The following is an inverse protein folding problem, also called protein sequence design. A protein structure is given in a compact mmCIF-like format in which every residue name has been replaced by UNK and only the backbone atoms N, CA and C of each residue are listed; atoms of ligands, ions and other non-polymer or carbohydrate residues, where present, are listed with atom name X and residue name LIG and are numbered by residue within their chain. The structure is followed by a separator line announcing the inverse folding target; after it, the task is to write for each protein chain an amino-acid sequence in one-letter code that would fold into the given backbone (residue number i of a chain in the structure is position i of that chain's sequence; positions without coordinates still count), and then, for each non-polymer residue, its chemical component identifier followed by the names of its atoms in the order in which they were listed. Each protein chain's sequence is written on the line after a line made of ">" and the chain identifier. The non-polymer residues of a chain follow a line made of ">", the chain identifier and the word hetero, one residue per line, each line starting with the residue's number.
data_IF_407571254367
#
_entry.id   IF_407571254367
#
_cell.length_a   1.000
_cell.length_b   1.000
_cell.length_c   1.000
_cell.angle_alpha   90.00
_cell.angle_beta   90.00
_cell.angle_gamma   90.00
#
_symmetry.space_group_name_H-M   'P 1'
#
loop_
_entity.id
_entity.type
_entity.pdbx_description
1 polymer ?
#
# COMPACT_ATOMS: atom_id res chain seq x y z
N UNK A 1 5.52 -10.04 -21.14
CA UNK A 1 5.22 -11.09 -20.64
C UNK A 1 3.33 -10.75 -20.09
N UNK A 2 2.41 -11.26 -20.09
CA UNK A 2 1.14 -11.18 -20.17
C UNK A 2 1.00 -11.23 -18.55
N UNK A 3 0.70 -10.58 -18.33
CA UNK A 3 -0.16 -10.15 -16.82
C UNK A 3 -1.69 -10.26 -16.35
N UNK A 4 -2.41 -10.41 -17.82
CA UNK A 4 -3.21 -11.25 -17.88
C UNK A 4 -3.64 -12.44 -17.10
N UNK A 5 -4.29 -12.64 -16.59
CA UNK A 5 -5.06 -13.79 -15.82
C UNK A 5 -5.54 -14.81 -16.76
N UNK A 6 -4.61 -15.63 -17.42
CA UNK A 6 -5.67 -16.84 -18.33
C UNK A 6 -6.81 -17.22 -18.04
N UNK A 7 -7.69 -17.42 -19.17
CA UNK A 7 -9.42 -18.06 -18.77
C UNK A 7 -9.76 -19.07 -17.73
N UNK A 8 -8.47 -20.19 -18.10
CA UNK A 8 -8.72 -21.46 -17.43
C UNK A 8 -7.72 -21.36 -16.07
N UNK A 9 -7.37 -20.47 -15.96
CA UNK A 9 -7.20 -20.31 -14.07
C UNK A 9 -8.15 -19.07 -13.32
N UNK A 10 -8.67 -18.17 -14.07
CA UNK A 10 -9.81 -17.31 -13.87
C UNK A 10 -10.65 -18.67 -12.84
N UNK A 11 -10.93 -19.43 -13.39
CA UNK A 11 -12.40 -20.15 -12.92
C UNK A 11 -11.45 -20.86 -11.59
N UNK A 12 -10.23 -21.07 -11.53
CA UNK A 12 -9.36 -21.77 -10.54
C UNK A 12 -9.55 -20.65 -9.15
N UNK A 13 -9.08 -19.51 -9.98
CA UNK A 13 -9.14 -18.11 -8.89
C UNK A 13 -10.40 -18.07 -8.00
N UNK A 14 -11.49 -17.73 -8.58
CA UNK A 14 -12.86 -17.25 -8.14
C UNK A 14 -13.44 -18.26 -7.42
N UNK A 15 -12.54 -19.97 -7.53
CA UNK A 15 -13.59 -20.87 -6.40
C UNK A 15 -12.18 -20.97 -5.21
N UNK A 16 -10.69 -20.40 -5.33
CA UNK A 16 -10.36 -19.91 -3.80
C UNK A 16 -10.94 -18.86 -3.17
N UNK A 17 -11.18 -17.37 -4.05
CA UNK A 17 -12.09 -15.99 -3.77
C UNK A 17 -12.93 -16.67 -2.75
N UNK A 18 -14.00 -17.28 -3.53
CA UNK A 18 -15.49 -17.64 -3.19
C UNK A 18 -15.45 -18.90 -1.07
N UNK A 19 -14.12 -19.48 -1.72
CA UNK A 19 -13.38 -20.04 -0.38
C UNK A 19 -13.05 -19.47 0.97
N UNK A 20 -12.83 -18.13 0.54
CA UNK A 20 -12.04 -17.67 1.35
C UNK A 20 -13.12 -16.23 1.85
N UNK A 21 -14.26 -16.14 1.67
CA UNK A 21 -15.47 -14.97 2.05
C UNK A 21 -15.57 -14.14 1.32
N UNK A 22 -14.86 -13.94 0.13
CA UNK A 22 -15.04 -12.82 -1.02
C UNK A 22 -16.32 -13.00 -1.30
N UNK A 23 -16.86 -11.86 -1.61
CA UNK A 23 -18.03 -11.42 -1.75
C UNK A 23 -18.60 -11.61 -3.29
N UNK A 24 -17.36 -11.38 -4.05
CA UNK A 24 -17.58 -11.24 -5.85
C UNK A 24 -16.41 -11.96 -6.55
N UNK A 25 -16.73 -12.12 -7.97
CA UNK A 25 -15.64 -12.82 -8.41
C UNK A 25 -14.44 -11.75 -9.02
N UNK A 26 -13.21 -11.88 -9.86
CA UNK A 26 -12.69 -11.21 -10.96
C UNK A 26 -13.44 -10.59 -11.50
N UNK A 27 -13.26 -9.57 -11.91
CA UNK A 27 -13.90 -8.21 -12.62
C UNK A 27 -13.29 -8.51 -14.17
N UNK A 28 -14.51 -8.67 -14.72
CA UNK A 28 -14.54 -8.99 -16.11
C UNK A 28 -14.66 -8.04 -16.51
N UNK A 29 -13.73 -7.37 -17.72
CA UNK A 29 -13.99 -5.84 -18.65
C UNK A 29 -15.86 -5.44 -19.13
N UNK A 30 -15.90 -6.75 -19.89
CA UNK A 30 -17.61 -6.82 -20.54
C UNK A 30 -18.46 -6.51 -19.55
N UNK A 31 -18.60 -6.83 -18.01
CA UNK A 31 -19.77 -6.99 -17.00
C UNK A 31 -19.13 -5.22 -16.64
N UNK A 32 -18.96 -4.42 -16.63
CA UNK A 32 -18.55 -3.09 -15.98
C UNK A 32 -19.26 -1.97 -17.17
N UNK A 33 -19.66 -1.34 -16.50
CA UNK A 33 -20.25 0.00 -17.59
C UNK A 33 -18.93 0.90 -18.29
N UNK A 34 -18.79 1.41 -19.35
CA UNK A 34 -17.73 1.81 -20.43
C UNK A 34 -17.30 2.81 -19.70
N UNK A 35 -17.36 3.60 -18.56
CA UNK A 35 -16.23 4.81 -18.29
C UNK A 35 -15.76 3.98 -17.21
N UNK A 36 -15.68 2.70 -16.61
CA UNK A 36 -15.64 2.11 -15.42
C UNK A 36 -14.16 1.14 -16.36
N UNK A 37 -14.47 0.51 -17.34
CA UNK A 37 -13.51 -0.23 -18.35
C UNK A 37 -12.13 0.36 -18.44
N UNK A 38 -12.10 1.59 -19.29
CA UNK A 38 -11.29 2.43 -19.65
C UNK A 38 -10.07 2.85 -18.37
N UNK A 39 -10.90 3.28 -17.34
CA UNK A 39 -10.06 3.48 -15.88
C UNK A 39 -8.82 1.81 -15.48
N UNK A 40 -10.19 0.81 -15.39
CA UNK A 40 -9.66 -0.26 -15.43
C UNK A 40 -8.51 -1.19 -15.69
N UNK A 41 -9.26 -0.74 -17.25
CA UNK A 41 -8.25 -1.59 -18.30
C UNK A 41 -6.32 -0.32 -17.99
N UNK A 42 -6.45 0.77 -18.10
CA UNK A 42 -5.54 1.31 -17.97
C UNK A 42 -4.71 1.05 -16.58
N UNK A 43 -5.07 0.66 -15.18
CA UNK A 43 -4.66 0.40 -14.12
C UNK A 43 -4.41 -1.00 -14.04
N UNK A 44 -4.22 -2.07 -14.93
CA UNK A 44 -4.12 -3.23 -15.04
C UNK A 44 -3.17 -3.22 -16.54
N UNK A 45 -2.72 -2.37 -17.11
CA UNK A 45 -1.63 -2.35 -18.34
C UNK A 45 -0.52 -1.64 -17.13
N UNK A 46 -0.63 -0.61 -16.44
CA UNK A 46 -0.12 0.10 -15.47
C UNK A 46 0.68 -1.00 -14.36
N UNK A 47 -0.85 -1.75 -13.94
CA UNK A 47 0.08 -2.70 -13.01
C UNK A 47 1.68 -3.55 -13.71
N UNK A 48 0.33 -4.29 -15.17
CA UNK A 48 1.46 -5.16 -15.75
C UNK A 48 3.11 -4.41 -15.92
N UNK A 49 2.87 -3.46 -16.44
CA UNK A 49 4.12 -2.33 -16.41
C UNK A 49 5.44 -2.23 -15.28
N UNK A 50 4.42 -2.06 -14.18
CA UNK A 50 5.00 -2.12 -12.69
C UNK A 50 6.10 -3.38 -12.71
N UNK A 51 4.84 -4.32 -12.92
CA UNK A 51 5.38 -5.91 -12.36
C UNK A 51 6.55 -6.00 -12.70
N UNK A 52 6.66 -5.81 -14.28
CA UNK A 52 7.16 -6.38 -15.65
C UNK A 52 8.60 -5.17 -15.14
N UNK A 53 9.01 -3.81 -14.73
CA UNK A 53 9.83 -3.05 -14.32
C UNK A 53 10.84 -3.68 -13.29
N UNK A 54 9.92 -3.92 -12.11
CA UNK A 54 10.72 -4.24 -11.18
C UNK A 54 11.03 -5.59 -10.67
N UNK A 55 10.34 -6.33 -12.17
CA UNK A 55 11.26 -7.87 -11.75
C UNK A 55 11.91 -8.06 -12.97
N UNK A 56 12.41 -7.34 -13.83
CA UNK A 56 12.92 -7.66 -14.80
C UNK A 56 14.30 -8.02 -14.73
N UNK A 57 15.55 -7.51 -13.35
CA UNK A 57 16.21 -8.14 -12.72
C UNK A 57 16.46 -9.42 -11.97
N UNK A 58 15.18 -10.19 -11.80
CA UNK A 58 15.21 -10.96 -11.22
C UNK A 58 15.73 -12.52 -12.11
N UNK A 59 16.36 -13.48 -11.02
CA UNK A 59 17.05 -14.56 -11.72
C UNK A 59 16.12 -15.89 -11.64
N UNK A 60 15.24 -15.46 -10.89
CA UNK A 60 14.09 -16.38 -10.87
C UNK A 60 12.49 -15.68 -11.54
N UNK A 61 11.44 -15.56 -12.91
CA UNK A 61 10.52 -15.10 -12.70
C UNK A 61 9.37 -15.89 -12.89
N UNK A 62 8.69 -16.01 -11.58
CA UNK A 62 7.49 -16.57 -11.58
C UNK A 62 6.17 -16.03 -12.41
N UNK A 63 5.40 -16.45 -12.80
CA UNK A 63 4.17 -16.10 -13.59
C UNK A 63 3.56 -15.01 -12.26
N UNK A 64 3.54 -13.92 -12.33
CA UNK A 64 3.05 -12.99 -11.62
C UNK A 64 1.50 -11.98 -12.24
N UNK A 65 -0.07 -12.43 -12.11
CA UNK A 65 -1.09 -11.67 -12.38
C UNK A 65 -1.57 -10.88 -11.62
N UNK A 66 -2.05 -9.76 -12.40
CA UNK A 66 -2.61 -8.70 -11.36
C UNK A 66 -4.67 -8.72 -11.84
N UNK A 67 -5.34 -8.19 -11.15
CA UNK A 67 -6.74 -7.79 -11.80
C UNK A 67 -7.37 -7.64 -9.86
N UNK A 68 -9.03 -7.42 -10.50
CA UNK A 68 -9.80 -6.18 -9.72
C UNK A 68 -10.54 -7.80 -9.05
N UNK A 69 -10.70 -7.50 -7.99
CA UNK A 69 -12.12 -8.54 -7.19
C UNK A 69 -13.34 -7.52 -6.89
N UNK A 70 -14.75 -7.88 -7.45
CA UNK A 70 -15.65 -7.22 -7.10
C UNK A 70 -16.03 -7.87 -5.69
N UNK A 71 -15.43 -6.55 -4.71
CA UNK A 71 -15.86 -7.13 -3.16
C UNK A 71 -15.89 -5.92 -2.72
N UNK A 72 -16.59 -5.53 -1.68
CA UNK A 72 -16.70 -4.37 -0.91
C UNK A 72 -16.12 -4.08 0.11
N UNK A 73 -15.20 -5.19 0.77
CA UNK A 73 -13.83 -4.53 1.54
C UNK A 73 -12.56 -4.24 1.14
N UNK A 74 -12.76 -2.79 1.97
CA UNK A 74 -11.51 -2.04 1.59
C UNK A 74 -9.66 -3.14 1.55
N UNK A 75 -9.39 -3.74 0.72
CA UNK A 75 -8.61 -4.57 0.47
C UNK A 75 -7.70 -4.80 -0.78
N UNK A 76 -6.62 -5.16 -0.24
CA UNK A 76 -5.57 -6.03 -1.12
C UNK A 76 -5.08 -7.29 -1.19
N UNK A 77 -4.61 -8.01 -1.80
CA UNK A 77 -3.63 -9.36 -1.52
C UNK A 77 -3.67 -9.97 -2.38
N UNK A 78 -1.63 -10.31 -2.17
CA UNK A 78 -0.94 -11.34 -2.77
C UNK A 78 -1.40 -12.89 -2.64
N UNK A 79 -1.59 -13.67 -3.87
CA UNK A 79 -1.98 -15.08 -3.72
C UNK A 79 -0.89 -16.25 -4.79
N UNK A 80 -0.85 -17.36 -3.86
CA UNK A 80 -0.18 -17.92 -4.78
C UNK A 80 -1.07 -19.41 -5.13
N UNK A 81 -1.27 -19.80 -6.33
CA UNK A 81 -1.64 -21.39 -6.75
C UNK A 81 -0.53 -21.95 -7.33
N UNK A 82 -0.12 -23.26 -6.15
CA UNK A 82 1.11 -24.44 -6.23
C UNK A 82 0.72 -24.50 -7.56
N UNK A 83 1.26 -25.66 -8.68
CA UNK A 83 1.24 -26.57 -9.81
C UNK A 83 1.08 -27.82 -8.81
N UNK A 84 -0.02 -28.55 -8.90
CA UNK A 84 -0.35 -29.32 -8.25
C UNK A 84 0.55 -30.67 -7.30
N UNK A 85 -0.32 -31.08 -6.22
CA UNK A 85 -0.07 -32.04 -5.26
C UNK A 85 0.88 -33.55 -5.66
N UNK A 86 1.66 -33.60 -5.29
CA UNK A 86 2.53 -34.69 -5.02
C UNK A 86 2.43 -35.49 -3.75
N UNK A 87 2.32 -36.99 -3.96
CA UNK A 87 2.52 -37.44 -2.31
C UNK A 87 3.03 -37.56 -1.12
N UNK A 88 3.25 -37.39 0.09
CA UNK A 88 4.01 -36.71 1.02
C UNK A 88 5.43 -36.98 1.23
N UNK A 89 5.82 -38.40 0.83
CA UNK A 89 7.32 -38.74 0.75
C UNK A 89 8.15 -37.84 -0.21
N UNK A 90 7.92 -36.49 -1.02
CA UNK A 90 8.93 -36.02 -1.80
C UNK A 90 9.20 -34.42 -1.87
N UNK A 91 8.83 -33.65 0.14
CA UNK A 91 7.79 -32.37 -0.18
C UNK A 91 9.27 -31.75 -0.41
N UNK A 92 10.17 -31.48 0.76
CA UNK A 92 11.53 -30.46 1.08
C UNK A 92 12.31 -29.74 -0.43
N UNK A 93 13.11 -30.88 -0.96
CA UNK A 93 13.76 -30.47 -1.99
C UNK A 93 12.71 -30.01 -3.00
N UNK A 94 12.01 -30.62 -3.20
CA UNK A 94 11.04 -30.11 -4.53
C UNK A 94 10.02 -28.66 -4.47
N UNK A 95 9.94 -28.66 -2.91
CA UNK A 95 9.34 -27.06 -2.38
C UNK A 95 10.15 -25.94 -3.02
N UNK A 96 11.08 -25.59 -3.09
CA UNK A 96 12.25 -25.02 -3.74
C UNK A 96 11.98 -24.92 -5.50
N UNK A 97 12.23 -25.63 -5.97
CA UNK A 97 12.00 -25.47 -7.14
C UNK A 97 10.34 -25.12 -8.05
N UNK A 98 9.68 -25.53 -7.10
CA UNK A 98 8.01 -25.29 -7.06
C UNK A 98 7.28 -24.39 -6.93
N UNK A 99 7.90 -23.26 -5.54
CA UNK A 99 8.06 -22.04 -5.49
C UNK A 99 8.39 -20.75 -6.45
N UNK A 100 9.22 -21.16 -7.30
CA UNK A 100 10.03 -20.66 -8.62
C UNK A 100 9.18 -20.90 -9.59
N UNK A 101 8.67 -22.38 -9.51
CA UNK A 101 7.62 -22.25 -10.91
C UNK A 101 5.89 -21.78 -10.45
N UNK A 102 5.15 -21.43 -9.67
CA UNK A 102 4.01 -21.45 -9.37
C UNK A 102 3.86 -19.74 -10.10
N UNK A 103 2.29 -19.61 -10.20
CA UNK A 103 1.83 -18.66 -10.37
C UNK A 103 1.19 -17.84 -9.21
N UNK A 104 1.53 -16.62 -9.52
CA UNK A 104 1.09 -15.47 -8.24
C UNK A 104 -0.18 -14.71 -8.98
N UNK A 105 -1.07 -14.27 -7.79
CA UNK A 105 -1.36 -13.32 -8.16
C UNK A 105 -1.63 -12.40 -7.51
N UNK A 106 -1.66 -11.16 -7.79
CA UNK A 106 -2.05 -9.69 -6.89
C UNK A 106 -3.47 -9.19 -7.72
N UNK A 107 -4.16 -9.25 -6.05
CA UNK A 107 -5.77 -8.53 -6.38
C UNK A 107 -5.70 -7.45 -5.36
N UNK A 108 -6.68 -6.74 -5.76
CA UNK A 108 -7.17 -5.44 -5.47
C UNK A 108 -8.64 -5.04 -5.53
N UNK A 109 -9.30 -5.29 -4.45
CA UNK A 109 -10.55 -5.41 -4.30
C UNK A 109 -11.36 -3.82 -5.17
N UNK A 110 -12.12 -3.57 -5.88
CA UNK A 110 -12.86 -2.88 -6.40
C UNK A 110 -13.24 -1.45 -5.96
N UNK A 111 -13.67 -1.81 -4.36
CA UNK A 111 -13.77 -1.13 -3.18
C UNK A 111 -12.25 0.34 -3.30
N UNK A 112 -10.94 -0.42 -3.12
CA UNK A 112 -10.05 0.36 -2.90
C UNK A 112 -9.76 1.51 -3.75
N UNK A 113 -10.03 1.30 -5.22
CA UNK A 113 -9.78 1.75 -6.32
C UNK A 113 -10.97 2.99 -6.40
N UNK A 114 -12.20 2.98 -5.92
CA UNK A 114 -13.37 3.85 -6.06
C UNK A 114 -13.10 4.98 -5.02
N UNK A 115 -12.75 4.45 -3.60
CA UNK A 115 -12.65 4.99 -1.86
C UNK A 115 -11.28 5.81 -2.52
N UNK A 116 -10.30 4.91 -2.64
CA UNK A 116 -9.02 5.98 -2.40
C UNK A 116 -9.28 7.34 -3.67
N UNK A 117 -9.80 6.67 -4.89
CA UNK A 117 -10.04 8.13 -5.83
C UNK A 117 -11.54 8.85 -5.73
N UNK A 118 -12.23 8.67 -4.69
CA UNK A 118 -13.41 9.80 -4.46
C UNK A 118 -12.41 10.14 -3.61
N UNK A 119 -11.83 9.54 -2.33
CA UNK A 119 -10.80 10.47 -1.50
C UNK A 119 -10.28 11.76 -2.16
N UNK A 120 -9.41 11.59 -2.96
CA UNK A 120 -8.47 12.58 -3.69
C UNK A 120 -9.37 13.92 -4.24
N UNK A 121 -9.92 12.82 -5.25
CA UNK A 121 -11.60 13.90 -5.89
C UNK A 121 -12.02 14.87 -4.59
N UNK A 122 -12.52 14.47 -3.77
CA UNK A 122 -12.75 15.31 -2.86
C UNK A 122 -11.78 15.90 -1.93
N UNK A 123 -10.85 15.61 -1.15
CA UNK A 123 -9.80 16.57 -1.25
C UNK A 123 -9.42 17.50 -1.87
N UNK A 124 -9.49 17.49 -3.77
CA UNK A 124 -8.44 18.39 -4.00
C UNK A 124 -9.91 19.09 -4.94
N UNK A 125 -11.56 19.16 -4.41
CA UNK A 125 -12.96 19.86 -4.54
C UNK A 125 -12.64 20.42 -3.40
N UNK A 126 -11.91 20.47 -2.33
CA UNK A 126 -11.88 21.73 -1.58
C UNK A 126 -10.94 22.82 -1.65
N UNK A 127 -11.49 24.13 -1.94
CA UNK A 127 -10.42 25.76 -2.22
C UNK A 127 -9.19 25.16 -1.02
N UNK A 128 -9.10 25.01 0.05
CA UNK A 128 -8.28 25.19 1.17
C UNK A 128 -7.17 24.66 1.38
N UNK A 129 -7.48 23.28 0.97
CA UNK A 129 -6.63 21.76 0.44
C UNK A 129 -5.81 21.86 -0.59
N UNK A 130 -4.60 21.94 -0.13
CA UNK A 130 -3.21 21.73 -1.16
C UNK A 130 -3.59 23.60 -1.98
N UNK A 131 -3.65 24.78 -1.75
CA UNK A 131 -4.02 25.86 -2.17
C UNK A 131 -3.38 26.18 -2.62
N UNK A 132 -2.11 25.86 -2.77
CA UNK A 132 -1.01 26.28 -3.70
C UNK A 132 -1.15 25.39 -5.07
N UNK A 133 -2.19 24.68 -5.49
CA UNK A 133 -2.01 23.60 -6.87
C UNK A 133 -3.16 24.11 -7.56
N UNK A 134 -2.99 24.18 -8.80
CA UNK A 134 -4.00 24.74 -10.00
C UNK A 134 -4.92 25.93 -9.23
N UNK A 135 -6.03 26.48 -9.68
CA UNK A 135 -6.94 27.61 -9.19
C UNK A 135 -7.98 26.95 -8.28
N UNK A 136 -7.94 27.24 -6.91
CA UNK A 136 -8.93 26.65 -6.15
C UNK A 136 -10.07 27.82 -6.32
N UNK A 137 -9.80 28.78 -6.60
CA UNK A 137 -11.34 29.77 -6.95
C UNK A 137 -12.37 29.07 -7.33
N UNK A 138 -11.45 28.22 -8.22
CA UNK A 138 -13.06 27.57 -9.16
C UNK A 138 -13.74 25.84 -8.78
N UNK A 139 -13.24 25.81 -7.15
CA UNK A 139 -13.67 24.82 -6.64
C UNK A 139 -14.73 25.35 -5.84
N UNK A 140 -15.64 24.67 -4.79
CA UNK A 140 -16.74 24.51 -4.13
C UNK A 140 -16.30 24.33 -2.97
N UNK A 141 -17.13 25.37 -1.88
CA UNK A 141 -17.10 24.95 -0.78
C UNK A 141 -17.92 23.84 0.05
N UNK A 142 -17.68 23.25 1.14
CA UNK A 142 -18.55 22.34 1.39
C UNK A 142 -19.17 22.41 2.23
N UNK A 143 -20.61 22.24 2.08
CA UNK A 143 -21.90 22.75 3.39
C UNK A 143 -21.54 20.81 4.16
N UNK A 144 -20.66 21.00 4.90
CA UNK A 144 -20.54 19.94 5.68
C UNK A 144 -21.88 19.53 6.37
N UNK A 145 -22.05 18.15 6.53
CA UNK A 145 -23.14 17.90 7.35
C UNK A 145 -22.25 17.01 8.05
N UNK A 146 -21.99 17.46 9.70
CA UNK A 146 -21.81 17.23 10.71
C UNK A 146 -21.37 15.42 11.12
N UNK A 147 -20.65 15.18 10.72
CA UNK A 147 -21.00 13.52 11.45
C UNK A 147 -21.08 13.24 12.98
N UNK A 148 -21.49 12.24 12.99
CA UNK A 148 -22.00 12.20 15.07
C UNK A 148 -20.76 11.81 15.52
N UNK A 149 -20.60 12.43 16.53
CA UNK A 149 -19.31 11.92 17.86
C UNK A 149 -18.85 10.49 17.64
N UNK A 150 -19.65 9.85 17.90
CA UNK A 150 -19.30 8.16 17.36
C UNK A 150 -18.66 7.74 16.53
N UNK A 151 -18.60 8.83 15.22
CA UNK A 151 -17.59 8.51 14.03
C UNK A 151 -16.05 9.06 14.24
N UNK A 152 -15.54 9.01 15.38
CA UNK A 152 -14.21 9.39 15.10
C UNK A 152 -13.02 8.46 15.16
N UNK A 153 -13.68 7.51 15.70
CA UNK A 153 -12.89 6.18 15.80
C UNK A 153 -13.23 5.58 14.03
N UNK A 154 -13.92 5.58 13.51
CA UNK A 154 -14.11 5.25 11.83
C UNK A 154 -13.12 5.61 11.15
N UNK A 155 -13.47 4.47 9.88
CA UNK A 155 -12.07 4.59 8.83
C UNK A 155 -12.72 6.13 7.89
N UNK A 156 -11.60 6.93 7.23
CA UNK A 156 -12.37 8.11 6.45
C UNK A 156 -13.07 7.94 5.44
N UNK A 157 -13.48 6.41 4.85
CA UNK A 157 -13.99 6.03 3.44
C UNK A 157 -15.24 5.91 4.36
N UNK A 158 -15.63 5.48 5.53
CA UNK A 158 -17.02 5.44 5.96
C UNK A 158 -17.67 6.43 6.35
N UNK A 159 -16.34 7.74 6.94
CA UNK A 159 -17.42 9.12 7.38
C UNK A 159 -17.42 10.28 6.26
N UNK A 160 -16.59 10.00 5.12
CA UNK A 160 -16.38 10.98 3.50
C UNK A 160 -18.17 10.83 3.28
N UNK A 161 -18.31 12.01 2.35
CA UNK A 161 -19.40 12.18 1.29
C UNK A 161 -19.85 10.90 0.45
N UNK A 162 -20.19 10.21 0.16
CA UNK A 162 -20.90 9.11 -0.69
C UNK A 162 -20.82 9.28 -2.15
N UNK A 163 -21.02 11.05 -2.35
CA UNK A 163 -20.95 11.34 -3.75
C UNK A 163 -19.70 12.18 -3.34
N UNK A 164 -18.63 11.59 -4.18
CA UNK A 164 -17.42 12.22 -4.89
C UNK A 164 -17.62 13.52 -5.93
N UNK A 165 -17.00 14.12 -5.01
CA UNK A 165 -17.13 15.68 -6.03
C UNK A 165 -15.81 16.01 -6.69
N UNK A 166 -16.28 16.23 -7.73
CA UNK A 166 -15.20 16.04 -8.89
C UNK A 166 -14.62 17.43 -8.60
N UNK A 167 -13.13 18.01 -8.75
CA UNK A 167 -12.54 19.16 -8.87
C UNK A 167 -12.71 19.81 -9.78
N UNK A 168 -12.53 21.10 -10.12
CA UNK A 168 -13.46 21.88 -11.18
C UNK A 168 -12.61 22.29 -11.94
N UNK A 169 -11.46 22.68 -11.61
CA UNK A 169 -9.62 23.22 -11.96
C UNK A 169 -9.39 21.53 -12.95
N UNK A 170 -9.20 21.93 -13.87
CA UNK A 170 -8.74 20.54 -14.59
C UNK A 170 -7.54 20.38 -14.03
N UNK A 171 -6.45 21.15 -13.31
CA UNK A 171 -5.01 21.36 -12.50
C UNK A 171 -5.44 20.00 -11.68
N UNK A 172 -6.05 20.76 -10.73
CA UNK A 172 -6.74 19.78 -9.36
C UNK A 172 -7.13 18.23 -9.73
N UNK A 173 -8.32 18.42 -10.49
CA UNK A 173 -8.30 16.66 -10.99
C UNK A 173 -7.38 15.72 -11.91
N UNK A 174 -6.63 16.40 -12.48
CA UNK A 174 -5.35 15.84 -13.03
C UNK A 174 -4.43 15.15 -11.88
N UNK A 175 -4.04 15.77 -10.54
CA UNK A 175 -3.07 15.71 -9.59
C UNK A 175 -3.89 14.66 -8.60
N UNK A 176 -5.44 15.17 -8.52
CA UNK A 176 -5.94 13.98 -7.55
C UNK A 176 -5.79 12.67 -8.44
N UNK A 177 -6.20 12.74 -9.65
CA UNK A 177 -6.32 11.46 -10.70
C UNK A 177 -4.62 10.85 -9.93
N UNK A 178 -3.66 11.22 -10.34
CA UNK A 178 -2.30 11.11 -10.32
C UNK A 178 -2.02 10.96 -8.63
N UNK A 179 -2.69 11.12 -7.28
CA UNK A 179 -1.83 11.16 -6.32
C UNK A 179 -2.89 9.67 -5.79
N UNK A 180 -4.30 9.81 -6.68
CA UNK A 180 -4.67 8.46 -6.44
C UNK A 180 -4.26 7.01 -6.63
N UNK A 181 -4.01 7.26 -7.99
CA UNK A 181 -2.50 6.83 -8.65
C UNK A 181 -1.24 6.18 -8.09
N UNK A 182 -1.11 7.30 -7.58
CA UNK A 182 0.56 6.46 -6.51
C UNK A 182 -0.09 6.14 -5.45
N UNK A 183 -1.52 5.46 -4.57
CA UNK A 183 -1.59 5.42 -3.86
C UNK A 183 -1.95 3.57 -4.19
N UNK A 184 -2.14 3.04 -5.41
CA UNK A 184 -2.70 2.38 -5.97
C UNK A 184 -1.16 1.12 -6.51
N UNK A 185 -0.01 2.26 -6.25
CA UNK A 185 0.64 1.79 -6.87
C UNK A 185 1.90 1.71 -5.60
N UNK A 186 1.67 1.96 -4.64
CA UNK A 186 1.98 2.01 -3.29
C UNK A 186 1.43 0.25 -2.51
N UNK A 187 0.21 0.35 -3.12
CA UNK A 187 -0.62 -0.90 -2.40
C UNK A 187 0.21 -2.23 -3.38
N UNK A 188 0.22 -2.08 -4.46
CA UNK A 188 0.85 -2.94 -5.77
C UNK A 188 1.79 -3.46 -5.64
N UNK A 189 3.19 -2.45 -5.06
CA UNK A 189 4.67 -2.61 -4.80
C UNK A 189 4.75 -3.34 -3.79
N UNK A 190 3.60 -3.43 -2.75
CA UNK A 190 3.37 -4.03 -1.28
C UNK A 190 3.25 -5.16 -1.74
N UNK A 191 2.06 -5.66 -2.40
CA UNK A 191 1.72 -6.48 -2.70
C UNK A 191 2.72 -7.23 -3.47
N UNK A 192 3.42 -6.94 -4.22
CA UNK A 192 4.87 -7.49 -4.65
C UNK A 192 5.75 -7.96 -3.89
N UNK A 193 5.79 -7.32 -3.06
CA UNK A 193 7.13 -7.59 -2.10
C UNK A 193 6.71 -8.40 -1.66
N UNK A 194 5.47 -9.01 -0.80
CA UNK A 194 5.28 -10.30 -0.04
C UNK A 194 5.18 -11.49 -1.33
N UNK A 195 5.06 -11.35 -2.41
CA UNK A 195 5.54 -12.27 -3.49
C UNK A 195 7.17 -12.14 -3.77
N UNK A 196 7.94 -10.97 -3.87
CA UNK A 196 9.54 -11.10 -4.10
C UNK A 196 10.23 -11.67 -3.02
N UNK A 197 9.68 -10.86 -1.68
CA UNK A 197 10.54 -11.54 -0.39
C UNK A 197 9.97 -13.07 -0.46
N UNK A 198 9.22 -13.64 -0.63
CA UNK A 198 8.88 -15.22 -0.31
C UNK A 198 8.19 -15.12 0.81
N UNK A 199 7.56 -13.77 1.25
CA UNK A 199 6.20 -14.20 2.39
C UNK A 199 5.11 -15.09 2.54
N UNK A 200 4.65 -15.48 0.85
CA UNK A 200 3.95 -16.31 0.95
C UNK A 200 4.45 -17.81 0.98
N UNK A 201 5.08 -18.06 0.55
CA UNK A 201 5.35 -19.64 0.83
C UNK A 201 6.62 -20.12 1.93
N UNK A 202 6.68 -18.74 2.40
CA UNK A 202 6.86 -18.88 4.26
C UNK A 202 5.71 -19.27 5.23
N UNK A 203 4.92 -18.50 4.88
CA UNK A 203 3.55 -18.44 5.89
C UNK A 203 2.62 -19.97 5.31
N UNK A 204 2.74 -20.03 4.41
CA UNK A 204 2.05 -21.17 3.75
C UNK A 204 2.95 -22.69 3.19
N UNK A 205 3.74 -23.41 3.78
CA UNK A 205 4.51 -24.08 3.57
C UNK A 205 4.12 -25.49 3.05
N UNK A 206 3.52 -25.98 1.84
CA UNK A 206 3.17 -26.51 1.05
C UNK A 206 1.45 -26.97 1.23
N UNK A 207 1.21 -26.21 1.21
CA UNK A 207 -0.25 -25.91 0.73
C UNK A 207 -0.66 -25.01 -0.77
N UNK A 208 -1.26 -25.31 -1.21
CA UNK A 208 -2.42 -24.63 -1.76
C UNK A 208 -3.41 -23.97 -1.37
N UNK A 209 -2.76 -22.37 -2.00
CA UNK A 209 -3.80 -21.55 -1.67
C UNK A 209 -4.70 -21.68 -0.51
N UNK A 210 -4.66 -21.01 0.50
CA UNK A 210 -6.25 -21.09 1.75
C UNK A 210 -6.33 -19.20 1.74
N UNK A 211 -6.58 -18.41 0.89
CA UNK A 211 -7.16 -17.26 1.80
C UNK A 211 -7.77 -17.24 2.75
N UNK A 212 -8.62 -18.52 2.69
CA UNK A 212 -9.53 -18.46 4.52
C UNK A 212 -8.39 -18.78 5.53
N UNK A 213 -7.18 -18.80 5.33
CA UNK A 213 -6.25 -18.68 6.72
C UNK A 213 -5.78 -17.70 6.66
N UNK A 214 -5.90 -16.46 6.27
CA UNK A 214 -6.05 -15.00 6.80
C UNK A 214 -6.53 -15.21 8.07
N UNK A 215 -7.51 -15.81 8.84
CA UNK A 215 -8.04 -15.86 9.87
C UNK A 215 -8.30 -16.70 10.87
N UNK A 216 -7.45 -17.68 10.31
CA UNK A 216 -8.03 -18.88 10.92
C UNK A 216 -6.52 -20.09 11.34
N UNK A 217 -5.34 -19.41 11.76
CA UNK A 217 -4.44 -19.72 12.25
C UNK A 217 -4.62 -19.73 13.67
N UNK A 218 -3.79 -20.54 14.60
CA UNK A 218 -4.13 -20.19 16.04
C UNK A 218 -3.92 -18.97 16.55
N UNK A 219 -4.90 -18.23 16.71
CA UNK A 219 -4.79 -16.70 17.48
C UNK A 219 -3.71 -16.47 18.79
N UNK A 220 -2.26 -16.60 18.22
CA UNK A 220 -1.42 -16.62 19.23
C UNK A 220 -0.36 -15.83 18.48
N UNK A 221 0.35 -15.35 19.87
CA UNK A 221 1.36 -13.82 19.95
C UNK A 221 2.31 -14.02 18.44
N UNK A 222 3.10 -15.47 18.51
CA UNK A 222 3.79 -15.80 17.54
C UNK A 222 3.38 -15.48 16.09
N UNK A 223 2.12 -15.69 15.64
CA UNK A 223 1.67 -16.03 14.39
C UNK A 223 1.24 -14.13 14.08
N UNK A 224 1.05 -13.14 15.00
CA UNK A 224 0.98 -12.13 14.99
C UNK A 224 1.97 -11.00 14.64
N UNK A 225 3.09 -11.32 15.79
CA UNK A 225 4.97 -11.19 15.14
C UNK A 225 5.35 -11.24 13.87
N UNK A 226 4.99 -12.41 13.19
CA UNK A 226 5.23 -12.98 12.25
C UNK A 226 4.73 -12.37 11.07
N UNK A 227 3.32 -12.10 11.05
CA UNK A 227 2.98 -11.49 10.10
C UNK A 227 3.08 -10.35 10.20
N UNK A 228 2.91 -9.19 11.07
CA UNK A 228 3.30 -7.70 11.18
C UNK A 228 4.38 -7.43 10.81
N UNK A 229 6.01 -8.30 11.22
CA UNK A 229 6.62 -8.57 10.46
C UNK A 229 7.51 -8.31 9.22
N UNK A 230 6.36 -9.34 8.35
CA UNK A 230 6.65 -9.39 7.27
C UNK A 230 5.57 -8.43 6.45
N UNK A 231 4.58 -8.06 6.65
CA UNK A 231 3.85 -6.53 6.66
C UNK A 231 4.78 -5.50 6.45
N UNK A 232 6.17 -5.64 7.45
CA UNK A 232 7.08 -4.23 7.44
C UNK A 232 7.71 -4.34 6.40
N UNK A 233 8.41 -5.83 5.66
CA UNK A 233 9.24 -5.90 4.90
C UNK A 233 8.39 -5.48 3.68
N UNK A 234 7.54 -5.87 3.93
CA UNK A 234 6.10 -5.76 2.59
C UNK A 234 6.35 -4.09 2.15
N UNK A 235 5.55 -3.32 3.42
CA UNK A 235 6.07 -2.18 3.52
C UNK A 235 7.61 -1.08 2.76
N UNK A 236 8.77 -1.65 3.32
CA UNK A 236 9.58 -1.29 3.05
C UNK A 236 10.04 -1.52 1.33
N UNK A 237 9.72 -3.05 0.95
CA UNK A 237 9.66 -3.14 -0.30
C UNK A 237 8.98 -2.09 -0.87
N UNK A 238 7.57 -1.31 -0.67
CA UNK A 238 7.14 -0.43 -1.58
C UNK A 238 7.78 1.19 -1.61
N UNK A 239 8.23 1.38 -0.16
CA UNK A 239 9.17 2.41 0.51
C UNK A 239 10.28 2.85 -0.48
N UNK A 240 11.43 1.45 -0.83
CA UNK A 240 12.04 1.30 -1.26
C UNK A 240 11.97 2.02 -3.25
N UNK A 241 10.79 0.93 -4.16
CA UNK A 241 10.53 1.14 -5.23
C UNK A 241 9.66 2.95 -5.71
N UNK A 242 9.49 2.38 -4.30
CA UNK A 242 8.30 3.99 -4.78
C UNK A 242 9.11 5.38 -4.91
N UNK A 243 9.59 5.41 -3.93
CA UNK A 243 10.59 6.64 -3.52
C UNK A 243 11.74 6.93 -4.76
N UNK A 244 12.14 6.07 -5.24
CA UNK A 244 12.92 5.81 -6.91
C UNK A 244 12.30 6.53 -7.37
N UNK A 245 11.32 5.41 -8.12
CA UNK A 245 10.30 5.46 -9.26
C UNK A 245 9.76 7.37 -9.21
N UNK A 246 9.29 7.87 -7.64
CA UNK A 246 8.78 9.18 -7.62
C UNK A 246 9.75 10.21 -7.86
N UNK A 247 11.37 10.08 -7.47
CA UNK A 247 12.71 11.21 -7.24
C UNK A 247 13.07 10.83 -8.75
N UNK A 248 13.13 10.18 -9.59
CA UNK A 248 13.06 10.11 -10.91
C UNK A 248 12.44 10.93 -12.07
N UNK A 249 11.55 11.42 -11.35
CA UNK A 249 10.50 12.44 -11.86
C UNK A 249 10.50 13.12 -11.77
N UNK A 250 11.43 13.34 -10.53
CA UNK A 250 12.18 15.46 -10.45
C UNK A 250 12.48 16.09 -11.23
N UNK A 251 12.41 17.18 -11.96
CA UNK A 251 12.32 17.87 -12.64
C UNK A 251 11.98 17.77 -13.93
N UNK A 252 11.11 16.89 -14.26
CA UNK A 252 10.64 16.13 -15.53
C UNK A 252 9.98 17.41 -16.23
N UNK A 253 9.80 17.82 -17.21
CA UNK A 253 9.29 18.10 -18.12
C UNK A 253 7.70 17.62 -18.77
N UNK A 254 6.54 18.01 -18.65
CA UNK A 254 5.14 17.32 -19.13
C UNK A 254 4.76 17.53 -20.21
N UNK A 255 4.11 16.55 -20.93
CA UNK A 255 3.61 16.73 -22.53
C UNK A 255 2.20 15.99 -23.01
N UNK A 256 1.17 16.14 -23.24
CA UNK A 256 0.87 17.37 -23.71
C UNK A 256 0.50 18.34 -22.67
N UNK A 257 -0.23 19.71 -22.81
CA UNK A 257 -0.06 20.57 -22.17
C UNK A 257 -0.96 20.63 -20.97
N UNK A 258 -1.80 19.64 -21.23
CA UNK A 258 -3.08 19.28 -19.93
C UNK A 258 -2.25 18.76 -18.75
N UNK A 259 -0.54 18.20 -19.14
CA UNK A 259 -0.32 17.81 -18.07
C UNK A 259 0.37 18.49 -17.07
N UNK A 260 1.43 19.64 -17.93
CA UNK A 260 2.29 20.47 -17.14
C UNK A 260 1.98 20.98 -15.48
N UNK A 261 0.48 20.54 -15.09
CA UNK A 261 0.82 20.85 -13.49
C UNK A 261 1.28 19.51 -12.69
N UNK A 262 2.18 19.10 -13.61
CA UNK A 262 2.26 17.92 -12.64
C UNK A 262 4.39 18.91 -12.57
N UNK A 263 4.38 19.49 -13.55
CA UNK A 263 6.01 20.13 -13.34
C UNK A 263 6.01 20.81 -12.27
N UNK A 264 4.85 21.29 -11.46
CA UNK A 264 5.02 22.24 -10.37
C UNK A 264 5.22 21.03 -9.18
N UNK A 265 4.34 20.02 -9.04
CA UNK A 265 4.17 18.88 -8.22
C UNK A 265 5.54 18.03 -7.87
N UNK A 266 6.35 17.51 -9.38
CA UNK A 266 7.82 17.31 -9.50
C UNK A 266 8.62 17.98 -9.84
N UNK A 267 8.64 19.98 -9.31
CA UNK A 267 9.64 20.16 -9.81
C UNK A 267 10.73 20.29 -8.52
N UNK A 268 11.21 19.71 -7.75
CA UNK A 268 11.94 19.64 -6.57
C UNK A 268 12.07 18.21 -5.88
N UNK A 269 13.36 17.99 -5.35
CA UNK A 269 13.06 16.70 -4.64
C UNK A 269 12.36 16.49 -3.56
N UNK A 270 12.08 17.65 -2.69
CA UNK A 270 11.44 17.64 -1.38
C UNK A 270 10.16 17.26 -2.09
N UNK A 271 9.37 18.68 -3.63
CA UNK A 271 7.93 18.71 -3.61
C UNK A 271 8.08 17.23 -4.05
N UNK A 272 8.47 16.68 -4.75
CA UNK A 272 8.49 15.28 -5.08
C UNK A 272 8.10 14.29 -4.41
N UNK A 273 9.20 14.40 -3.01
CA UNK A 273 8.82 13.13 -1.57
C UNK A 273 7.59 13.53 -1.36
N UNK A 274 7.18 15.20 -0.72
CA UNK A 274 5.50 15.38 -0.36
C UNK A 274 4.44 14.75 -1.55
N UNK A 275 4.68 14.81 -2.67
CA UNK A 275 3.71 14.19 -3.70
C UNK A 275 3.71 12.43 -3.22
N UNK A 276 4.93 11.92 -3.10
CA UNK A 276 4.78 10.36 -2.65
C UNK A 276 4.48 9.75 -1.54
N UNK A 277 4.70 10.57 -0.58
CA UNK A 277 4.03 10.84 0.59
C UNK A 277 2.52 10.53 1.12
N UNK A 278 2.40 11.91 0.54
CA UNK A 278 0.82 12.64 0.95
C UNK A 278 0.10 11.19 0.14
N UNK A 279 -0.12 10.23 -0.74
CA UNK A 279 -1.08 9.75 -0.96
C UNK A 279 -1.15 8.50 -0.41
N UNK A 280 0.05 8.05 0.14
CA UNK A 280 0.82 6.46 1.26
C UNK A 280 -0.03 6.99 2.91
N UNK A 281 0.42 8.45 3.26
CA UNK A 281 -0.98 8.70 4.28
C UNK A 281 -1.99 8.83 4.59
N UNK A 282 -2.44 9.07 3.27
CA UNK A 282 -4.15 9.00 3.19
C UNK A 282 -4.88 7.76 2.55
N UNK A 283 -3.88 7.28 2.03
CA UNK A 283 -4.41 5.63 1.67
C UNK A 283 -4.56 4.79 3.09
N UNK A 284 -3.94 4.99 4.11
CA UNK A 284 -3.36 4.06 5.24
C UNK A 284 -4.77 4.48 6.48
N UNK A 285 -5.16 5.88 6.27
CA UNK A 285 -6.84 6.01 6.59
C UNK A 285 -7.40 6.23 5.82
N UNK A 286 -8.03 5.33 4.79
CA UNK A 286 -8.65 4.66 4.56
C UNK A 286 -9.13 3.07 5.57
N UNK A 287 -8.05 2.55 5.75
CA UNK A 287 -7.78 0.80 6.42
C UNK A 287 -8.06 0.89 7.18
N UNK A 288 -8.86 1.62 8.43
CA UNK A 288 -9.59 1.52 9.58
C UNK A 288 -9.35 2.80 10.56
N UNK A 289 -9.34 2.31 11.87
CA UNK A 289 -9.72 3.13 13.17
C UNK A 289 -8.56 3.91 13.37
N UNK A 290 -7.73 5.10 13.73
CA UNK A 290 -6.79 5.48 13.62
C UNK A 290 -6.67 5.20 15.08
N UNK A 291 -7.39 5.65 16.27
CA UNK A 291 -7.21 4.63 17.22
C UNK A 291 -6.70 3.38 17.47
N UNK A 292 -5.94 3.05 18.34
CA UNK A 292 -5.74 1.08 18.27
C UNK A 292 -5.09 0.93 19.71
N UNK A 293 -4.95 -0.32 20.25
CA UNK A 293 -4.98 -0.64 21.66
C UNK A 293 -3.53 -1.19 21.76
N UNK A 294 -2.85 -0.80 22.16
CA UNK A 294 -1.33 -1.62 22.57
C UNK A 294 -1.48 -3.03 23.46
N UNK A 295 -2.22 -3.07 23.79
CA UNK A 295 -2.44 -4.45 24.39
C UNK A 295 -3.12 -5.66 23.98
N UNK A 296 -3.58 -5.28 22.32
CA UNK A 296 -4.39 -5.92 21.73
C UNK A 296 -3.73 -5.81 20.39
N UNK A 297 -2.50 -5.36 20.01
CA UNK A 297 -2.03 -5.49 19.19
C UNK A 297 -1.16 -6.86 18.28
N UNK A 298 -0.64 -7.44 19.60
CA UNK A 298 -0.23 -9.01 18.97
C UNK A 298 -1.53 -10.06 18.88
N UNK A 299 -2.68 -9.61 18.75
CA UNK A 299 -3.66 -10.53 18.26
C UNK A 299 -4.69 -10.09 16.99
N UNK A 300 -4.46 -8.68 16.57
CA UNK A 300 -4.60 -8.38 15.65
C UNK A 300 -3.81 -9.59 13.94
N UNK A 301 -4.25 -9.60 12.85
CA UNK A 301 -3.64 -9.75 12.25
C UNK A 301 -2.59 -8.83 10.77
N UNK A 302 -3.01 -7.94 11.09
CA UNK A 302 -2.44 -6.58 10.72
C UNK A 302 -1.82 -5.25 11.76
N UNK A 303 -0.34 -5.06 11.09
CA UNK A 303 -0.35 -4.08 11.81
C UNK A 303 -1.42 -2.56 12.12
N UNK A 304 -1.84 -1.76 12.99
CA UNK A 304 -2.42 -0.56 13.16
C UNK A 304 -2.01 -0.03 12.26
N UNK A 305 -2.72 1.02 11.15
CA UNK A 305 -2.64 1.85 10.30
C UNK A 305 -1.40 3.17 10.59
N UNK A 306 -1.92 3.49 11.70
CA UNK A 306 -1.31 4.48 12.72
C UNK A 306 0.02 3.79 12.95
N UNK A 307 0.38 3.04 13.40
CA UNK A 307 1.54 2.35 13.59
C UNK A 307 2.24 1.81 12.10
N UNK A 308 1.59 1.71 11.00
CA UNK A 308 2.49 1.86 9.20
C UNK A 308 2.65 3.27 8.52
N UNK A 309 1.74 4.39 9.47
CA UNK A 309 1.85 5.48 9.13
C UNK A 309 2.82 6.01 9.51
N UNK A 310 3.32 5.56 11.33
CA UNK A 310 4.39 6.40 12.09
C UNK A 310 5.73 5.75 11.22
N UNK A 311 5.66 4.57 10.67
CA UNK A 311 6.96 3.80 10.23
C UNK A 311 7.40 4.38 8.60
N UNK A 312 6.36 4.70 7.95
CA UNK A 312 6.58 4.96 6.77
C UNK A 312 8.05 6.09 6.23
N UNK A 313 7.72 7.19 7.16
CA UNK A 313 8.91 8.26 6.92
C UNK A 313 10.25 7.35 7.45
N UNK A 314 10.42 6.79 8.39
CA UNK A 314 11.50 6.31 9.10
C UNK A 314 11.87 4.93 7.55
N UNK A 315 10.96 4.38 7.03
CA UNK A 315 11.50 4.22 6.03
C UNK A 315 12.28 4.48 4.78
N UNK A 316 11.59 5.58 4.42
CA UNK A 316 11.94 6.77 3.42
C UNK A 316 13.49 7.30 4.39
N UNK A 317 13.22 7.58 5.28
CA UNK A 317 14.63 7.91 6.26
C UNK A 317 15.63 7.21 6.16
N UNK A 318 15.84 5.60 6.38
CA UNK A 318 16.61 5.00 6.26
C UNK A 318 16.81 4.39 4.56
N UNK A 319 16.02 4.68 3.57
CA UNK A 319 16.63 4.58 2.15
C UNK A 319 17.19 5.56 1.60
N UNK A 320 16.96 6.70 2.11
CA UNK A 320 17.83 8.06 1.77
C UNK A 320 18.86 8.26 2.27
N UNK A 321 19.39 7.55 3.59
CA UNK A 321 20.44 7.18 4.45
C UNK A 321 21.19 6.11 3.72
N UNK A 322 21.24 5.69 2.90
CA UNK A 322 22.05 4.49 2.42
C UNK A 322 22.20 5.09 0.83
N UNK A 323 21.84 5.92 0.30
CA UNK A 323 21.90 6.31 -1.15
C UNK A 323 22.59 7.58 -1.35
N UNK A 324 22.61 7.57 -2.93
CA UNK A 324 23.26 9.03 -3.21
C UNK A 324 21.85 9.80 -2.83
N UNK A 325 22.32 11.10 -1.97
CA UNK A 325 20.98 12.13 -1.74
C UNK A 325 20.82 12.84 -2.51
N UNK A 326 19.66 12.83 -3.21
CA UNK A 326 18.68 14.11 -3.77
C UNK A 326 18.29 14.76 -2.40
N UNK A 327 17.40 13.88 -1.61
CA UNK A 327 16.95 14.82 -0.35
C UNK A 327 17.84 14.49 0.85
N UNK A 328 18.08 15.34 2.06
CA UNK A 328 18.57 14.81 3.10
C UNK A 328 17.45 14.18 3.81
N UNK A 329 18.11 13.15 5.06
CA UNK A 329 16.77 12.42 5.61
C UNK A 329 16.16 13.72 6.79
N UNK A 330 16.80 14.40 7.24
CA UNK A 330 15.69 15.41 8.24
C UNK A 330 14.72 16.19 7.26
N UNK A 331 15.04 16.72 6.13
CA UNK A 331 13.59 17.37 4.55
C UNK A 331 12.89 15.81 4.53
N UNK A 332 12.72 14.62 4.73
CA UNK A 332 12.57 13.84 4.61
C UNK A 332 11.33 13.72 5.24
N UNK A 333 11.99 13.68 6.76
CA UNK A 333 10.62 13.99 7.96
C UNK A 333 9.57 15.17 8.01
N UNK A 334 10.30 16.44 7.49
CA UNK A 334 9.62 17.52 7.61
C UNK A 334 8.61 17.49 6.11
N UNK A 335 9.05 17.04 4.89
CA UNK A 335 8.16 16.46 3.86
C UNK A 335 6.99 15.77 4.52
N UNK A 336 7.03 14.75 5.85
CA UNK A 336 6.48 14.39 6.16
C UNK A 336 5.27 14.71 7.36
N UNK A 337 5.60 15.89 8.05
CA UNK A 337 5.10 16.42 9.00
C UNK A 337 3.95 17.53 8.46
N UNK A 338 4.60 17.79 6.96
CA UNK A 338 3.53 18.73 5.89
C UNK A 338 2.62 18.29 5.53
N UNK A 339 2.85 16.82 5.41
CA UNK A 339 1.86 15.31 4.32
C UNK A 339 0.59 15.38 5.49
N UNK A 340 1.32 14.91 6.94
CA UNK A 340 0.10 14.65 7.76
C UNK A 340 -0.46 16.02 8.02
N UNK A 341 -0.24 16.99 8.31
CA UNK A 341 -1.15 18.01 8.58
C UNK A 341 -2.10 18.75 7.52
N UNK A 342 -1.78 18.40 6.21
CA UNK A 342 -2.35 18.88 5.33
C UNK A 342 -3.90 17.65 4.84
N UNK A 343 -3.13 16.78 5.28
CA UNK A 343 -4.34 15.10 4.98
C UNK A 343 -5.17 15.79 5.79
N UNK A 344 -4.99 15.61 7.17
CA UNK A 344 -6.13 15.79 8.08
C UNK A 344 -6.66 17.18 8.36
N UNK A 345 -5.94 17.72 8.14
CA UNK A 345 -6.63 19.43 7.26
C UNK A 345 -7.91 19.00 6.75
N UNK A 346 -7.48 18.55 5.73
CA UNK A 346 -8.20 18.08 4.48
C UNK A 346 -9.44 17.08 4.90
N UNK A 347 -9.05 16.06 5.83
CA UNK A 347 -10.48 15.15 6.04
C UNK A 347 -10.72 16.06 7.31
N UNK A 348 -10.79 16.83 7.97
CA UNK A 348 -11.37 17.63 8.65
C UNK A 348 -12.46 18.10 8.23
N UNK A 349 -11.85 19.09 7.17
CA UNK A 349 -12.70 20.02 5.80
C UNK A 349 -13.87 18.85 5.42
N UNK A 350 -13.76 17.92 4.82
CA UNK A 350 -14.36 17.22 4.46
C UNK A 350 -15.34 16.23 5.52
N UNK A 351 -14.97 16.15 6.45
CA UNK A 351 -16.07 15.34 7.58
C UNK A 351 -16.80 16.16 8.48
N UNK A 352 -16.08 17.28 8.51
CA UNK A 352 -16.36 18.03 9.78
C UNK A 352 -16.12 17.51 11.44
N UNK A 353 -15.13 16.37 11.21
CA UNK A 353 -14.29 15.37 12.46
C UNK A 353 -13.28 16.82 12.71
N UNK A 354 -12.74 16.71 14.11
CA UNK A 354 -11.35 16.99 14.05
C UNK A 354 -10.47 16.12 14.09
N UNK A 355 -9.71 15.93 13.40
CA UNK A 355 -8.18 15.50 13.60
C UNK A 355 -8.06 14.78 14.79
N UNK A 356 -7.86 12.94 14.62
CA UNK A 356 -7.69 12.13 15.62
C UNK A 356 -6.58 11.80 15.20
N UNK A 357 -5.52 12.37 15.84
CA UNK A 357 -4.05 12.23 16.31
C UNK A 357 -4.00 11.04 16.92
N UNK A 358 -4.16 10.29 18.11
CA UNK A 358 -4.14 10.09 19.31
C UNK A 358 -3.65 8.29 18.66
N UNK A 359 -3.82 7.69 17.95
CA UNK A 359 -3.41 6.56 17.01
C UNK A 359 -1.68 6.48 16.67
N UNK A 360 -1.47 8.14 15.56
CA UNK A 360 -0.04 8.34 15.80
C UNK A 360 0.66 8.14 16.62
N UNK A 361 0.79 9.31 17.91
CA UNK A 361 0.94 9.39 18.70
C UNK A 361 1.23 8.14 19.56
N UNK A 362 0.41 7.28 19.63
CA UNK A 362 0.56 6.31 20.44
C UNK A 362 1.44 5.70 19.95
N UNK A 363 1.36 5.58 18.34
CA UNK A 363 2.22 4.67 17.57
C UNK A 363 3.84 4.96 18.18
N UNK A 364 4.21 6.12 17.72
CA UNK A 364 5.41 7.06 18.50
C UNK A 364 5.81 6.29 19.62
N UNK A 365 5.15 6.91 20.75
CA UNK A 365 5.50 6.03 21.82
C UNK A 365 5.33 4.61 22.29
N UNK A 366 4.76 3.65 21.31
CA UNK A 366 4.27 2.41 21.70
C UNK A 366 6.01 1.37 20.63
N UNK A 367 6.55 2.59 19.29
CA UNK A 367 7.53 1.81 18.67
C UNK A 367 8.85 1.37 18.78
N UNK A 368 9.30 1.74 20.22
CA UNK A 368 10.54 1.10 20.32
C UNK A 368 10.66 -0.46 20.76
N UNK A 369 9.52 -0.51 21.87
CA UNK A 369 9.20 -1.58 22.20
C UNK A 369 8.30 -2.48 21.00
N UNK A 370 7.82 -2.01 20.23
CA UNK A 370 7.13 -2.75 19.15
C UNK A 370 8.10 -2.98 17.97
N UNK A 371 9.22 -2.09 17.84
CA UNK A 371 10.39 -2.61 16.74
C UNK A 371 11.00 -3.41 17.02
N UNK A 372 11.57 -3.25 18.41
CA UNK A 372 12.56 -4.18 19.01
C UNK A 372 11.82 -5.91 18.79
N UNK A 373 10.53 -6.30 19.23
CA UNK A 373 9.66 -7.89 19.02
C UNK A 373 10.31 -7.90 17.47
N UNK A 374 9.56 -6.49 16.24
CA UNK A 374 10.17 -7.60 14.94
C UNK A 374 11.30 -7.54 14.90
N UNK A 375 12.12 -6.65 15.16
CA UNK A 375 13.76 -6.86 14.44
C UNK A 375 14.53 -8.56 15.13
N UNK A 376 13.49 -8.54 16.08
CA UNK A 376 14.06 -9.82 17.11
C UNK A 376 13.69 -11.30 16.22
N UNK A 377 12.27 -11.24 16.11
CA UNK A 377 11.96 -12.13 14.54
C UNK A 377 12.12 -11.87 13.70
N UNK A 378 12.38 -11.13 12.81
CA UNK A 378 12.91 -10.53 11.65
C UNK A 378 14.80 -11.42 11.79
N UNK A 379 15.63 -10.94 12.61
CA UNK A 379 16.86 -11.75 12.73
C UNK A 379 16.75 -13.56 12.59
N UNK A 380 15.52 -13.81 12.93
CA UNK A 380 15.11 -15.36 13.09
C UNK A 380 14.35 -15.79 11.72
N UNK A 381 13.78 -15.07 11.37
CA UNK A 381 12.99 -15.01 9.91
C UNK A 381 13.89 -15.15 8.51
N UNK A 382 14.64 -14.34 8.71
CA UNK A 382 15.56 -13.78 7.53
C UNK A 382 16.64 -15.11 6.55
N UNK A 383 16.90 -16.27 7.29
CA UNK A 383 17.82 -17.23 6.58
C UNK A 383 16.75 -17.85 6.29
N UNK A 384 15.77 -18.03 6.24
CA UNK A 384 14.05 -18.85 5.71
C UNK A 384 13.70 -17.82 4.69
N UNK A 385 13.50 -16.66 4.67
CA UNK A 385 13.04 -15.75 3.86
C UNK A 385 14.22 -15.54 3.23
N UNK A 386 15.38 -15.57 2.70
CA UNK A 386 16.34 -15.39 1.98
C UNK A 386 16.56 -16.52 0.64
N UNK A 387 16.05 -18.19 1.62
CA UNK A 387 15.83 -18.99 0.53
C UNK A 387 14.76 -18.84 -0.03
N UNK A 388 13.63 -18.28 -0.08
CA UNK A 388 11.89 -18.37 -0.78
C UNK A 388 12.27 -16.92 -1.18
N UNK A 389 12.93 -15.92 -1.19
CA UNK A 389 12.69 -14.85 -2.51
C UNK A 389 12.94 -15.34 -3.62
N UNK A 390 11.94 -14.15 -4.38
CA UNK A 390 12.13 -14.41 -6.16
C UNK A 390 12.85 -13.13 -6.83
N UNK A 391 13.69 -12.72 -5.85
CA UNK A 391 14.42 -11.41 -6.33
C UNK A 391 14.61 -10.39 -5.93
N UNK A 392 13.72 -10.46 -4.53
CA UNK A 392 13.42 -9.50 -3.83
C UNK A 392 14.79 -9.41 -3.12
N UNK A 393 14.76 -7.60 -2.32
CA UNK A 393 15.82 -7.42 -1.58
C UNK A 393 15.11 -7.16 0.03
N UNK A 394 15.43 -8.53 0.74
CA UNK A 394 14.73 -8.48 2.64
C UNK A 394 15.56 -7.41 3.17
N UNK A 395 15.24 -6.49 4.00
CA UNK A 395 15.89 -5.65 4.77
C UNK A 395 17.09 -6.06 5.25
N UNK A 396 18.25 -5.47 5.70
CA UNK A 396 19.65 -6.42 6.64
C UNK A 396 18.73 -6.66 8.45
N UNK A 397 19.24 -7.79 8.49
CA UNK A 397 18.45 -8.42 10.07
C UNK A 397 19.45 -8.34 11.05
N UNK A 398 19.26 -6.66 11.12
CA UNK A 398 20.35 -5.92 11.95
C UNK A 398 19.36 -5.87 13.72
N UNK A 399 19.77 -5.84 14.52
CA UNK A 399 19.46 -6.03 15.77
C UNK A 399 18.94 -4.61 16.01
N UNK A 400 17.66 -4.22 16.97
CA UNK A 400 17.05 -2.93 17.06
C UNK A 400 18.08 -2.17 17.69
N UNK A 401 18.31 -0.85 17.31
CA UNK A 401 19.17 0.32 17.89
C UNK A 401 18.09 0.77 18.62
N UNK A 402 18.24 1.45 19.79
CA UNK A 402 17.27 2.34 20.37
C UNK A 402 17.78 3.42 19.27
N UNK A 403 16.93 4.40 18.90
CA UNK A 403 17.87 5.59 17.93
C UNK A 403 18.80 6.01 18.86
N UNK A 404 19.41 7.10 18.50
CA UNK A 404 21.07 7.82 18.98
C UNK A 404 20.28 8.42 20.41
N UNK A 405 21.29 8.00 21.19
CA UNK A 405 21.11 9.14 22.51
C UNK A 405 21.83 10.16 22.66
N UNK A 406 20.24 11.12 22.16
CA UNK A 406 20.83 12.77 21.91
C UNK A 406 21.49 13.08 20.82
N UNK A 407 20.94 13.03 19.43
CA UNK A 407 20.87 13.72 18.62
C UNK A 407 20.28 14.95 18.54
N UNK A 408 20.30 15.97 19.05
CA UNK A 408 20.03 17.74 19.21
C UNK A 408 18.79 17.85 18.27
N UNK A 409 17.98 18.36 18.52
CA UNK A 409 17.42 19.83 18.61
C UNK A 409 16.13 19.46 17.13
#
# INVERSE_FOLDING_TARGET
>A
MSTSIPEGKRKKINRELERSGYQGPLVVDDSLPSEHQGMLSDLRARAGHTIAEVTKADTVRPNIYFDFVEDMRFNAVALLLPKARPGAARARAIQRTRVRQSDYFILINTRVVVDVAGLFRNLFALPQFAAHIGNPSLESELHIRAVPVTSRNASVIDIMPHHPRLPKCPARALIAATLSQAALDFLLLHELGHIRNGHLPYLFPGMAAQLAEAEAFPKGQDDALARHTLEMDADAHAVVHGVNDALALTGSTWSPETRKPLEKLYATPESTLYAYLLPIYALFRCFGKESWNPNTVWTSTHPPPAMRQYMIPGLVHAHLSRGQQLVSPKKAFQSAREVIEDVERGISLLTGVIPDLTGFALAAQYFPVYGRQLSEYWIKAFPHLDKLKLGGRLAPPEPWRDGPEEADQ
#
